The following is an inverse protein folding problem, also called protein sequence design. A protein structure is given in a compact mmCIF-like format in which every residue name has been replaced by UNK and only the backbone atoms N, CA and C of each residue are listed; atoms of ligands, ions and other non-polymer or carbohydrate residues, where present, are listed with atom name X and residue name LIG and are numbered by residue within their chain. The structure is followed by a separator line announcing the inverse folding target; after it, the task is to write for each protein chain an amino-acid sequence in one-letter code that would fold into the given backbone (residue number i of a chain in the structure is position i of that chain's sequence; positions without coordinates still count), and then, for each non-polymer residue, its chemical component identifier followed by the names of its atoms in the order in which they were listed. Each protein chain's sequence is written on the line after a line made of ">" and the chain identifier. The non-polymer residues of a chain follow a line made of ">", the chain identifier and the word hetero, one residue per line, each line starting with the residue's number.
data_IF_663366614068
#
_entry.id   IF_663366614068
#
_cell.length_a   1.000
_cell.length_b   1.000
_cell.length_c   1.000
_cell.angle_alpha   90.00
_cell.angle_beta   90.00
_cell.angle_gamma   90.00
#
_symmetry.space_group_name_H-M   'P 1'
#
loop_
_entity.id
_entity.type
_entity.pdbx_description
1 polymer ?
#
# COMPACT_ATOMS: atom_id res chain seq x y z
N UNK A 1 -1.04 2.26 5.03
CA UNK A 1 -2.28 1.55 4.76
C UNK A 1 -2.01 1.74 3.26
N UNK A 2 -2.92 1.20 1.63
CA UNK A 2 -2.62 1.10 0.67
C UNK A 2 -4.29 0.38 0.06
N UNK A 3 -4.32 1.90 -0.11
CA UNK A 3 -5.76 1.86 -0.94
C UNK A 3 -5.83 2.08 -1.88
N UNK A 4 -7.12 1.64 -3.27
CA UNK A 4 -7.11 1.29 -4.13
C UNK A 4 -8.08 0.88 -4.96
N UNK A 5 -8.55 1.36 -6.70
CA UNK A 5 -9.42 0.05 -7.24
C UNK A 5 -8.77 -1.42 -6.75
N UNK A 6 -9.97 -2.18 -7.51
CA UNK A 6 -9.58 -3.32 -7.66
C UNK A 6 -8.30 -3.66 -9.29
N UNK A 7 -7.34 -4.58 -8.92
CA UNK A 7 -7.05 -5.14 -10.18
C UNK A 7 -5.55 -3.33 -10.03
N UNK A 8 -5.48 -2.51 -9.54
CA UNK A 8 -4.45 -1.04 -9.73
C UNK A 8 -2.96 -1.54 -8.71
N UNK A 9 -3.11 -2.89 -7.95
CA UNK A 9 -1.78 -3.64 -7.70
C UNK A 9 -1.43 -3.44 -6.54
N UNK A 10 -2.21 -3.16 -5.20
CA UNK A 10 -2.29 -3.29 -4.24
C UNK A 10 -1.07 -4.19 -3.50
N UNK A 11 -1.74 -5.28 -4.50
CA UNK A 11 -1.06 -6.80 -3.73
C UNK A 11 0.29 -6.97 -4.44
N UNK A 12 0.77 -6.26 -5.60
CA UNK A 12 2.03 -6.30 -6.85
C UNK A 12 3.02 -5.21 -5.80
N UNK A 13 2.58 -4.66 -4.56
CA UNK A 13 3.41 -3.47 -4.10
C UNK A 13 3.56 -4.23 -2.93
N UNK A 14 2.22 -4.83 -1.88
CA UNK A 14 2.97 -5.67 -1.04
C UNK A 14 3.74 -6.57 -1.32
N UNK A 15 3.68 -7.53 -1.81
CA UNK A 15 4.56 -8.68 -2.81
C UNK A 15 5.92 -8.35 -2.47
N UNK A 16 6.04 -7.34 -2.86
CA UNK A 16 7.68 -6.61 -3.23
C UNK A 16 8.35 -6.03 -2.09
N UNK A 17 7.29 -5.46 -1.23
CA UNK A 17 7.69 -4.85 0.12
C UNK A 17 7.89 -6.18 0.78
N UNK A 18 7.29 -7.03 1.26
CA UNK A 18 7.38 -8.63 1.76
C UNK A 18 8.76 -9.22 1.50
N UNK A 19 8.71 -9.32 0.02
CA UNK A 19 10.18 -9.69 -0.60
C UNK A 19 11.57 -9.38 -0.57
N UNK A 20 11.01 -7.58 -0.52
CA UNK A 20 12.86 -6.91 0.21
C UNK A 20 13.30 -7.28 1.50
N UNK A 21 12.20 -7.25 2.36
CA UNK A 21 12.18 -7.49 3.84
C UNK A 21 12.85 -9.04 4.15
N UNK A 22 12.41 -9.74 3.30
CA UNK A 22 13.00 -10.72 3.90
C UNK A 22 14.40 -11.14 2.98
N UNK A 23 14.72 -10.37 1.76
CA UNK A 23 16.27 -10.28 1.77
C UNK A 23 16.87 -9.22 2.20
N UNK A 24 16.51 -8.72 3.34
CA UNK A 24 17.15 -7.53 3.80
C UNK A 24 17.26 -8.38 5.19
N UNK A 25 16.94 -9.71 5.28
CA UNK A 25 17.44 -10.66 6.78
C UNK A 25 16.18 -10.18 7.64
N UNK A 26 14.87 -9.60 7.10
CA UNK A 26 13.58 -9.58 8.16
C UNK A 26 13.04 -11.12 7.85
N UNK A 27 11.98 -10.86 8.77
CA UNK A 27 10.76 -11.74 8.61
C UNK A 27 9.10 -11.32 8.15
N UNK A 28 8.68 -11.92 6.82
CA UNK A 28 7.47 -11.37 6.30
C UNK A 28 6.75 -12.26 6.59
N UNK A 29 5.02 -12.01 6.60
CA UNK A 29 3.62 -12.36 6.97
C UNK A 29 2.93 -11.63 6.14
N UNK A 30 1.67 -13.03 5.41
CA UNK A 30 0.74 -12.72 4.24
C UNK A 30 0.21 -12.92 4.96
N UNK A 31 -1.35 -12.45 5.48
CA UNK A 31 -2.73 -12.22 5.82
C UNK A 31 -3.60 -12.07 4.59
N UNK A 32 -3.79 -13.46 3.69
CA UNK A 32 -4.57 -13.40 2.50
C UNK A 32 -5.90 -14.04 2.35
N UNK A 33 -6.40 -12.80 3.23
CA UNK A 33 -7.71 -13.18 3.42
C UNK A 33 -8.85 -13.68 2.73
N UNK A 34 -8.78 -13.11 1.33
CA UNK A 34 -9.16 -13.85 0.03
C UNK A 34 -8.41 -15.05 -0.79
N UNK A 35 -7.44 -15.52 -0.12
CA UNK A 35 -7.27 -16.47 -0.77
C UNK A 35 -6.81 -16.85 -2.29
N UNK A 36 -6.42 -14.90 -3.03
CA UNK A 36 -5.79 -15.22 -4.08
C UNK A 36 -4.86 -15.07 -4.31
N UNK A 37 -4.40 -14.72 -3.41
CA UNK A 37 -2.70 -15.01 -3.63
C UNK A 37 -2.15 -16.41 -3.67
N UNK A 38 -1.10 -16.76 -5.06
CA UNK A 38 -0.44 -18.28 -5.14
C UNK A 38 0.94 -17.63 -5.14
N UNK A 39 1.66 -19.00 -4.70
CA UNK A 39 3.29 -18.74 -4.24
C UNK A 39 3.88 -18.39 -5.91
N UNK A 40 3.46 -19.07 -6.33
CA UNK A 40 3.95 -18.80 -8.46
C UNK A 40 4.08 -17.14 -8.55
N UNK A 41 2.63 -17.13 -8.52
CA UNK A 41 3.05 -15.22 -8.41
C UNK A 41 3.51 -14.43 -7.67
N UNK A 42 3.64 -14.52 -6.70
CA UNK A 42 4.68 -14.00 -5.49
C UNK A 42 5.78 -14.50 -5.86
N UNK A 43 6.42 -15.59 -6.52
CA UNK A 43 8.08 -15.43 -7.26
C UNK A 43 7.93 -14.66 -8.39
N UNK A 44 6.83 -14.75 -8.76
CA UNK A 44 6.83 -13.75 -10.22
C UNK A 44 7.15 -12.37 -9.68
N UNK A 45 6.86 -11.32 -8.81
CA UNK A 45 6.78 -10.17 -7.92
C UNK A 45 7.94 -10.24 -7.35
N UNK A 46 8.60 -11.15 -6.49
CA UNK A 46 9.93 -11.18 -5.87
C UNK A 46 11.00 -11.47 -6.67
N UNK A 47 10.86 -11.95 -7.77
CA UNK A 47 11.75 -12.32 -8.73
C UNK A 47 12.79 -13.11 -8.03
N UNK A 48 12.44 -14.28 -6.77
CA UNK A 48 13.40 -14.96 -6.35
C UNK A 48 12.08 -16.00 -5.61
N UNK A 49 12.19 -17.29 -6.17
CA UNK A 49 11.94 -18.63 -5.40
C UNK A 49 12.10 -18.80 -4.03
N UNK A 50 13.59 -18.45 -3.74
CA UNK A 50 13.93 -18.50 -2.22
C UNK A 50 13.27 -17.49 -1.69
N UNK A 51 13.43 -16.24 -2.06
CA UNK A 51 12.70 -14.88 -1.25
C UNK A 51 10.92 -15.74 -0.82
N UNK A 52 10.43 -15.47 -2.12
CA UNK A 52 9.09 -16.41 -2.00
C UNK A 52 8.70 -17.26 -1.43
N UNK A 53 9.29 -17.87 -0.52
CA UNK A 53 9.08 -19.38 -0.18
C UNK A 53 9.22 -18.89 1.31
N UNK A 54 10.42 -17.92 1.80
CA UNK A 54 10.18 -17.60 3.24
C UNK A 54 9.38 -16.73 3.39
N UNK A 55 8.32 -16.14 2.53
CA UNK A 55 7.40 -15.19 2.88
C UNK A 55 6.61 -16.47 3.60
N UNK A 56 5.76 -15.80 4.43
CA UNK A 56 4.76 -16.81 5.34
C UNK A 56 3.02 -16.23 4.96
N UNK A 57 2.69 -17.09 3.95
CA UNK A 57 1.11 -16.77 3.45
C UNK A 57 0.37 -17.33 4.85
N UNK A 58 -0.38 -17.00 5.64
CA UNK A 58 -1.60 -16.92 6.44
C UNK A 58 -2.96 -16.45 5.57
N UNK A 59 -3.11 -17.93 5.05
CA UNK A 59 -4.73 -18.15 4.44
C UNK A 59 -5.60 -18.78 4.86
N UNK A 60 -7.02 -18.67 4.36
CA UNK A 60 -7.86 -19.93 5.00
C UNK A 60 -7.59 -21.42 4.72
N UNK A 61 -7.11 -21.21 3.34
CA UNK A 61 -6.91 -22.91 2.80
C UNK A 61 -5.45 -23.59 3.58
N UNK A 62 -4.54 -22.11 3.60
CA UNK A 62 -3.65 -22.87 4.99
C UNK A 62 -4.02 -23.43 5.98
N UNK A 63 -4.79 -22.87 6.59
CA UNK A 63 -5.11 -23.21 8.39
C UNK A 63 -5.78 -24.63 8.56
N UNK A 64 -5.79 -25.69 6.90
CA UNK A 64 -6.77 -26.73 7.13
C UNK A 64 -6.39 -28.10 8.36
N UNK A 65 -7.07 -28.22 9.16
CA UNK A 65 -7.03 -28.71 10.22
C UNK A 65 -8.13 -29.34 10.35
N UNK A 66 -9.27 -30.38 10.43
CA UNK A 66 -10.21 -31.36 10.37
C UNK A 66 -11.61 -30.66 11.42
N UNK A 67 -11.55 -29.41 10.98
CA UNK A 67 -12.71 -28.79 11.61
C UNK A 67 -13.53 -27.79 10.78
N UNK A 68 -14.60 -27.29 10.96
CA UNK A 68 -15.47 -26.74 11.17
C UNK A 68 -15.49 -25.92 9.49
N UNK A 69 -15.84 -25.59 8.85
CA UNK A 69 -15.36 -24.35 7.76
C UNK A 69 -15.29 -23.00 8.14
N UNK A 70 -16.65 -22.87 9.80
CA UNK A 70 -16.38 -21.60 10.07
C UNK A 70 -15.04 -21.75 10.79
N UNK A 71 -14.05 -22.52 11.28
CA UNK A 71 -12.63 -22.57 12.16
C UNK A 71 -11.49 -22.29 10.94
N UNK A 72 -12.03 -21.99 9.80
CA UNK A 72 -11.34 -21.71 8.51
C UNK A 72 -10.80 -20.46 8.19
N UNK A 73 -11.88 -19.36 8.56
CA UNK A 73 -12.25 -17.94 8.84
C UNK A 73 -11.20 -17.38 9.39
N UNK A 74 -10.47 -16.49 8.60
CA UNK A 74 -9.47 -15.27 9.90
C UNK A 74 -10.51 -14.25 9.74
N UNK A 75 -10.56 -14.61 11.51
CA UNK A 75 -11.61 -13.44 12.06
C UNK A 75 -10.36 -12.48 12.65
N UNK A 76 -10.83 -11.00 12.74
CA UNK A 76 -10.42 -10.02 13.10
C UNK A 76 -9.65 -10.17 14.65
N UNK A 77 -9.92 -10.97 15.49
CA UNK A 77 -9.79 -11.65 17.14
C UNK A 77 -8.92 -12.68 16.56
N UNK A 78 -8.86 -13.59 15.90
CA UNK A 78 -7.72 -14.85 15.42
C UNK A 78 -6.52 -14.01 14.99
N UNK A 79 -6.37 -12.87 14.03
CA UNK A 79 -5.16 -12.01 13.75
C UNK A 79 -5.00 -11.46 14.92
N UNK A 80 -5.64 -10.57 15.65
CA UNK A 80 -5.01 -9.66 16.94
C UNK A 80 -4.35 -10.81 17.86
N UNK A 81 -4.85 -11.91 17.92
CA UNK A 81 -4.21 -13.42 18.67
C UNK A 81 -2.83 -13.14 18.34
N UNK A 82 -3.05 -13.51 17.11
CA UNK A 82 -1.78 -14.04 16.54
C UNK A 82 -0.90 -12.76 16.58
N UNK A 83 -0.98 -11.23 16.16
CA UNK A 83 -0.30 -9.72 16.15
C UNK A 83 0.11 -9.89 18.10
N UNK A 84 -0.65 -10.05 19.21
CA UNK A 84 -0.03 -10.44 19.74
C UNK A 84 0.47 -11.56 20.40
N UNK A 85 1.04 -12.82 19.71
CA UNK A 85 1.68 -13.70 20.09
C UNK A 85 3.08 -13.32 19.79
N UNK A 86 2.86 -12.56 18.28
CA UNK A 86 4.12 -12.27 17.49
C UNK A 86 4.77 -11.21 18.34
N UNK A 87 4.59 -10.41 18.50
CA UNK A 87 5.21 -9.10 19.74
C UNK A 87 5.33 -9.69 20.58
N UNK A 88 5.01 -10.34 21.49
CA UNK A 88 5.50 -10.99 23.15
C UNK A 88 6.45 -12.18 22.84
N UNK A 89 6.31 -12.49 21.71
CA UNK A 89 7.67 -13.68 21.20
C UNK A 89 9.25 -12.73 21.17
N UNK A 90 8.14 -11.56 20.09
CA UNK A 90 9.60 -10.71 19.60
C UNK A 90 10.27 -10.25 20.86
N UNK A 91 9.26 -9.29 21.49
CA UNK A 91 10.02 -8.79 22.84
C UNK A 91 10.66 -10.01 24.13
N UNK A 92 10.74 -11.21 24.31
CA UNK A 92 10.69 -12.36 24.82
C UNK A 92 12.48 -12.73 24.69
N UNK A 93 12.90 -12.28 23.08
CA UNK A 93 14.27 -12.62 22.86
C UNK A 93 15.08 -11.45 23.15
N UNK A 94 16.22 -12.30 23.88
CA UNK A 94 17.34 -11.18 24.00
C UNK A 94 17.69 -11.03 22.79
N UNK A 95 18.58 -9.50 22.81
CA UNK A 95 19.17 -8.84 21.41
C UNK A 95 19.23 -9.47 20.15
N UNK A 96 20.12 -10.22 20.41
CA UNK A 96 20.80 -10.99 19.43
C UNK A 96 19.76 -12.60 18.69
N UNK A 97 19.03 -12.49 19.22
CA UNK A 97 17.74 -13.68 19.02
C UNK A 97 16.63 -13.08 18.06
N UNK A 98 16.64 -11.77 18.10
CA UNK A 98 15.50 -10.59 17.59
C UNK A 98 15.69 -10.91 16.06
N UNK A 99 14.45 -10.82 15.23
CA UNK A 99 14.09 -10.86 14.59
C UNK A 99 14.67 -9.47 13.95
N UNK A 100 15.67 -9.01 13.08
CA UNK A 100 15.94 -7.83 12.16
C UNK A 100 14.83 -7.04 12.04
N UNK A 101 13.79 -7.29 11.11
CA UNK A 101 12.54 -6.75 10.96
C UNK A 101 11.09 -7.17 10.61
N UNK A 102 9.84 -7.29 11.44
CA UNK A 102 9.17 -8.21 10.61
C UNK A 102 8.01 -7.21 10.27
N UNK A 103 7.36 -7.49 8.82
CA UNK A 103 6.46 -6.97 7.92
C UNK A 103 5.49 -7.97 7.72
N UNK A 104 3.99 -7.12 8.04
CA UNK A 104 3.00 -8.02 8.28
C UNK A 104 1.95 -7.46 6.99
N UNK A 105 1.81 -8.05 5.82
CA UNK A 105 0.60 -7.69 5.18
C UNK A 105 -0.84 -8.07 5.59
N UNK A 106 -2.10 -7.10 5.46
CA UNK A 106 -3.33 -7.67 5.68
C UNK A 106 -3.81 -7.04 4.06
N UNK A 107 -4.37 -8.94 3.24
CA UNK A 107 -4.85 -8.66 1.82
C UNK A 107 -6.28 -9.73 2.05
N UNK A 108 -7.49 -8.88 2.24
CA UNK A 108 -7.53 -7.32 2.42
C UNK A 108 -8.17 -7.19 3.80
N UNK A 109 -8.03 -5.86 4.66
CA UNK A 109 -8.78 -5.31 5.10
C UNK A 109 -10.01 -5.35 5.60
N UNK A 110 -11.05 -5.40 3.86
CA UNK A 110 -12.36 -5.16 3.44
C UNK A 110 -13.00 -6.47 3.66
N UNK A 111 -12.27 -7.78 3.69
CA UNK A 111 -12.88 -8.75 4.03
C UNK A 111 -12.63 -9.59 5.17
N UNK A 112 -12.14 -8.90 6.16
CA UNK A 112 -11.71 -9.07 7.88
C UNK A 112 -13.28 -9.38 8.20
N UNK A 113 -13.48 -10.66 9.18
CA UNK A 113 -14.87 -10.47 9.62
C UNK A 113 -14.51 -11.13 10.93
N UNK A 114 -15.81 -10.24 11.92
CA UNK A 114 -15.84 -11.09 13.32
C UNK A 114 -16.19 -12.07 13.70
N UNK A 115 -15.44 -12.53 14.68
CA UNK A 115 -16.50 -13.54 15.23
C UNK A 115 -17.58 -13.75 15.32
N UNK A 116 -18.52 -12.91 15.90
CA UNK A 116 -19.81 -12.82 16.01
C UNK A 116 -20.17 -12.34 14.65
N UNK A 117 -20.15 -11.85 13.61
CA UNK A 117 -20.04 -12.36 11.75
C UNK A 117 -20.54 -13.20 11.74
N UNK A 118 -19.19 -14.11 12.02
CA UNK A 118 -19.45 -15.40 11.32
C UNK A 118 -20.26 -16.24 12.16
N UNK A 119 -20.60 -16.06 13.47
CA UNK A 119 -21.76 -16.91 13.97
C UNK A 119 -22.92 -16.40 13.89
N UNK A 120 -23.18 -14.95 13.84
CA UNK A 120 -24.42 -14.94 13.10
C UNK A 120 -25.18 -15.62 11.80
N UNK A 121 -26.25 -16.44 11.94
CA UNK A 121 -26.97 -17.25 11.06
C UNK A 121 -27.54 -15.93 10.32
N UNK A 122 -27.73 -15.75 9.06
CA UNK A 122 -28.56 -14.73 8.20
C UNK A 122 -29.88 -14.73 9.29
N UNK A 123 -30.25 -14.22 9.97
CA UNK A 123 -31.08 -14.34 10.68
C UNK A 123 -32.13 -13.11 10.15
N UNK A 124 -33.63 -13.17 9.95
CA UNK A 124 -34.82 -12.76 8.98
C UNK A 124 -34.43 -11.18 10.08
N UNK A 125 -33.68 -10.36 10.65
CA UNK A 125 -33.68 -8.97 11.70
C UNK A 125 -33.17 -8.44 10.52
N UNK A 126 -32.57 -8.35 9.47
CA UNK A 126 -31.91 -7.23 8.64
C UNK A 126 -30.98 -6.31 8.89
N UNK A 127 -30.68 -6.37 10.45
CA UNK A 127 -29.77 -5.70 11.56
C UNK A 127 -27.96 -5.88 10.76
N UNK A 128 -27.34 -5.07 10.02
CA UNK A 128 -26.29 -5.01 10.05
C UNK A 128 -25.24 -5.19 11.05
N UNK A 129 -24.49 -6.19 11.62
CA UNK A 129 -23.79 -6.18 12.98
C UNK A 129 -22.53 -4.98 12.66
N UNK A 130 -22.95 -3.89 13.30
CA UNK A 130 -21.66 -3.33 13.33
C UNK A 130 -20.05 -3.73 14.21
N UNK A 131 -20.06 -4.52 14.98
CA UNK A 131 -18.98 -4.71 16.07
C UNK A 131 -17.63 -4.97 15.31
N UNK A 132 -18.10 -5.63 13.86
CA UNK A 132 -16.75 -5.70 12.90
C UNK A 132 -15.53 -4.36 13.48
N UNK A 133 -16.32 -2.95 12.76
CA UNK A 133 -15.65 -1.27 13.30
C UNK A 133 -15.18 -1.51 14.42
N UNK A 134 -16.44 -1.74 15.57
CA UNK A 134 -15.33 -1.02 16.98
C UNK A 134 -14.44 -2.06 17.05
N UNK A 135 -14.33 -3.42 16.84
CA UNK A 135 -13.30 -4.35 17.35
C UNK A 135 -12.01 -3.59 16.42
N UNK A 136 -11.96 -3.75 15.15
CA UNK A 136 -10.95 -3.00 14.26
C UNK A 136 -10.52 -1.79 14.83
N UNK A 137 -10.86 -0.79 15.61
CA UNK A 137 -10.85 0.24 16.06
C UNK A 137 -9.71 -0.24 17.58
N UNK A 138 -10.71 -1.27 18.28
CA UNK A 138 -9.72 -1.57 19.50
C UNK A 138 -8.08 -2.25 19.28
N UNK A 139 -8.63 -2.96 18.34
CA UNK A 139 -7.33 -4.37 18.52
C UNK A 139 -6.38 -3.31 17.53
N UNK A 140 -6.56 -2.08 16.73
CA UNK A 140 -5.57 -1.51 16.25
C UNK A 140 -4.95 -0.20 16.96
N UNK A 141 -5.73 0.22 18.14
CA UNK A 141 -5.15 1.30 18.93
C UNK A 141 -4.44 0.55 19.82
N UNK A 142 -4.78 -0.96 20.27
CA UNK A 142 -3.42 -1.79 20.86
C UNK A 142 -2.47 -2.51 20.45
N UNK A 143 -2.63 -2.47 19.42
CA UNK A 143 -1.28 -3.35 18.85
C UNK A 143 -0.53 -2.01 18.28
N UNK A 144 -0.50 -0.85 17.85
CA UNK A 144 -0.21 0.43 17.13
C UNK A 144 1.29 0.45 18.45
N UNK A 145 0.70 0.46 19.74
CA UNK A 145 1.43 1.01 20.46
C UNK A 145 2.82 0.08 21.20
N UNK A 146 2.37 -1.27 20.92
CA UNK A 146 3.22 -2.64 20.69
C UNK A 146 4.02 -2.68 19.93
N UNK A 147 3.80 -2.64 18.67
CA UNK A 147 4.50 -3.08 17.22
C UNK A 147 5.68 -2.93 16.97
N UNK A 148 6.12 -1.25 18.10
CA UNK A 148 7.80 -0.47 17.99
C UNK A 148 8.33 -1.63 18.93
N UNK A 149 7.93 -2.52 20.29
CA UNK A 149 8.94 -2.56 20.71
C UNK A 149 9.58 -4.41 20.15
N UNK A 150 8.70 -4.68 18.77
CA UNK A 150 8.99 -5.97 17.99
C UNK A 150 9.53 -5.82 17.02
N UNK A 151 9.96 -4.47 16.39
CA UNK A 151 9.98 -3.81 15.12
C UNK A 151 9.76 -4.33 14.50
N UNK A 152 7.74 -4.00 14.38
CA UNK A 152 6.68 -4.28 13.64
C UNK A 152 6.51 -3.73 13.13
N UNK A 153 5.88 -3.99 11.64
CA UNK A 153 5.01 -2.99 10.58
C UNK A 153 4.05 -3.73 10.18
N UNK A 154 3.05 -3.24 9.76
CA UNK A 154 1.43 -3.58 9.64
C UNK A 154 1.42 -2.21 8.38
N UNK A 155 0.66 -3.17 7.39
CA UNK A 155 0.70 -2.93 5.86
C UNK A 155 -1.16 -3.72 5.73
N UNK A 156 -1.81 -2.43 5.79
CA UNK A 156 -3.62 -3.51 5.52
C UNK A 156 -3.35 -2.80 3.98
N UNK A 157 -4.31 -3.35 3.06
CA UNK A 157 -4.52 -3.47 1.89
C UNK A 157 -6.16 -3.10 1.86
N UNK A 158 -6.99 -2.25 1.56
CA UNK A 158 -7.91 -1.34 1.60
C UNK A 158 -8.93 -1.17 -0.45
N UNK A 159 -10.16 -1.59 0.22
CA UNK A 159 -10.77 -1.02 -1.32
C UNK A 159 -10.92 0.45 -1.54
N UNK A 160 -11.36 1.22 -2.30
CA UNK A 160 -11.89 2.25 -2.55
C UNK A 160 -13.44 2.03 -2.91
N UNK A 161 -14.19 2.57 -2.51
CA UNK A 161 -15.62 2.42 -2.86
C UNK A 161 -16.39 3.90 -3.19
N UNK A 162 -17.10 4.36 -3.87
CA UNK A 162 -18.16 5.89 -4.37
C UNK A 162 -18.36 6.09 -3.08
N UNK A 163 -18.29 7.26 -2.50
CA UNK A 163 -18.82 7.75 -1.75
C UNK A 163 -20.01 8.49 -2.01
N UNK A 164 -21.33 8.14 -1.48
CA UNK A 164 -22.69 8.04 -2.42
C UNK A 164 -23.57 9.53 -1.81
N UNK A 165 -23.13 9.32 -0.71
CA UNK A 165 -23.57 11.10 0.61
C UNK A 165 -23.25 12.47 0.22
N UNK A 166 -21.57 12.58 -0.18
CA UNK A 166 -20.76 13.16 -0.32
C UNK A 166 -20.99 14.33 -1.37
N UNK A 167 -21.25 15.74 -1.13
CA UNK A 167 -21.70 16.55 -2.31
C UNK A 167 -20.28 17.47 -2.63
N UNK A 168 -19.78 17.72 -1.03
CA UNK A 168 -18.36 18.38 -1.77
C UNK A 168 -17.01 17.23 -0.83
N UNK A 169 -15.63 17.51 -1.19
CA UNK A 169 -14.28 16.42 -0.51
C UNK A 169 -14.40 15.23 -1.56
N UNK A 170 -13.69 14.34 -1.65
CA UNK A 170 -13.30 13.24 -2.30
C UNK A 170 -14.28 12.32 -2.43
N UNK A 171 -14.76 12.33 -3.87
CA UNK A 171 -15.92 11.28 -4.33
C UNK A 171 -15.40 9.47 -3.98
N UNK A 172 -14.83 8.98 -3.57
CA UNK A 172 -14.46 7.86 -3.22
C UNK A 172 -13.86 7.71 -1.61
N UNK A 173 -14.07 6.57 -0.70
CA UNK A 173 -13.32 6.44 0.76
C UNK A 173 -13.22 5.09 0.67
N UNK A 174 -12.56 4.83 1.45
CA UNK A 174 -11.81 4.01 1.86
C UNK A 174 -12.40 2.67 2.61
N UNK A 175 -13.06 1.77 1.93
CA UNK A 175 -13.56 0.39 2.70
C UNK A 175 -12.46 -0.65 3.67
N UNK A 176 -12.35 -0.20 4.72
CA UNK A 176 -11.44 -0.69 5.62
C UNK A 176 -11.86 -1.01 7.12
N UNK A 177 -13.47 -1.61 6.47
CA UNK A 177 -14.36 -2.70 7.75
C UNK A 177 -13.93 -1.66 9.20
N UNK A 178 -14.69 0.01 9.16
CA UNK A 178 -14.35 0.86 9.74
C UNK A 178 -12.84 1.32 9.66
N UNK A 179 -12.99 2.85 10.64
CA UNK A 179 -12.17 3.88 10.21
C UNK A 179 -10.61 3.40 11.41
N UNK A 180 -10.50 2.17 12.74
CA UNK A 180 -9.84 1.69 12.85
C UNK A 180 -8.48 1.72 12.72
N UNK A 181 -7.49 0.76 11.26
CA UNK A 181 -6.74 0.74 10.74
C UNK A 181 -6.28 2.49 10.01
N UNK A 182 -7.45 3.01 9.45
CA UNK A 182 -7.37 4.62 8.86
C UNK A 182 -6.48 5.38 9.91
N UNK A 183 -6.94 5.66 10.96
CA UNK A 183 -6.42 6.55 12.51
C UNK A 183 -5.45 5.41 12.60
N UNK A 184 -5.20 4.09 12.88
CA UNK A 184 -3.75 4.18 13.66
C UNK A 184 -2.45 3.98 12.33
N UNK A 185 -3.00 4.09 11.41
CA UNK A 185 -1.90 4.04 10.07
C UNK A 185 -1.37 5.21 9.80
N UNK A 186 0.48 5.17 10.12
CA UNK A 186 1.18 6.58 9.98
C UNK A 186 1.27 7.04 8.75
N UNK A 187 1.21 6.00 7.50
CA UNK A 187 0.92 6.29 6.11
C UNK A 187 0.17 5.98 5.31
N UNK A 188 -0.63 6.42 4.22
CA UNK A 188 -1.76 5.94 3.34
C UNK A 188 -1.14 6.21 2.20
N UNK A 189 -1.46 5.54 1.45
CA UNK A 189 -0.74 5.93 0.19
C UNK A 189 -2.42 5.01 -0.81
N UNK A 190 -2.50 6.00 -1.66
CA UNK A 190 -3.60 5.46 -3.08
C UNK A 190 -2.71 5.43 -4.30
N UNK A 191 -3.31 3.84 -4.22
CA UNK A 191 -2.74 3.18 -5.46
C UNK A 191 -3.53 3.76 -6.84
N UNK A 192 -2.86 3.78 -7.71
CA UNK A 192 -3.96 4.00 -9.24
C UNK A 192 -2.66 3.45 -10.55
N UNK A 193 -3.89 2.67 -11.12
CA UNK A 193 -3.08 2.01 -12.34
C UNK A 193 -3.15 3.17 -13.67
N UNK A 194 -1.43 3.70 -13.93
CA UNK A 194 -1.59 4.47 -15.09
C UNK A 194 -2.27 4.41 -16.25
N UNK A 195 -0.93 3.37 -16.73
CA UNK A 195 -0.97 2.64 -18.09
C UNK A 195 -0.28 1.16 -18.03
N UNK A 196 -1.10 0.88 -19.22
CA UNK A 196 0.17 -0.53 -19.86
C UNK A 196 1.52 -0.30 -20.11
N UNK A 197 1.99 -1.31 -20.17
CA UNK A 197 3.40 -1.05 -20.72
C UNK A 197 3.53 -2.24 -21.74
N UNK A 198 3.49 -1.88 -22.90
CA UNK A 198 3.15 -2.74 -24.03
C UNK A 198 4.20 -3.27 -24.72
N UNK A 199 4.47 -4.25 -25.00
CA UNK A 199 5.74 -4.95 -25.60
C UNK A 199 5.20 -5.05 -27.44
N UNK A 200 5.66 -4.84 -28.28
CA UNK A 200 5.75 -4.38 -29.46
C UNK A 200 6.31 -5.78 -30.19
N UNK A 201 5.26 -6.40 -31.01
CA UNK A 201 5.68 -8.14 -31.68
C UNK A 201 5.83 -7.86 -33.17
N UNK A 202 7.03 -8.70 -33.76
CA UNK A 202 6.76 -8.59 -35.02
C UNK A 202 5.43 -9.27 -35.57
N UNK A 203 4.61 -7.74 -36.36
CA UNK A 203 3.28 -8.52 -36.62
C UNK A 203 2.49 -9.19 -35.56
N UNK A 204 1.33 -8.24 -34.75
CA UNK A 204 0.31 -8.71 -34.63
C UNK A 204 0.02 -6.94 -33.28
N UNK A 205 -1.14 -7.36 -32.69
CA UNK A 205 -1.24 -6.05 -31.49
C UNK A 205 -0.28 -6.12 -30.56
N UNK A 206 -0.07 -5.24 -29.85
CA UNK A 206 0.84 -4.73 -28.40
C UNK A 206 0.50 -5.96 -27.32
N UNK A 207 1.55 -6.37 -27.10
CA UNK A 207 1.39 -7.55 -25.58
C UNK A 207 1.56 -6.68 -24.67
N UNK A 208 0.25 -6.47 -23.67
CA UNK A 208 0.95 -6.30 -22.12
C UNK A 208 1.97 -6.90 -21.43
N UNK A 209 2.98 -6.50 -21.69
CA UNK A 209 3.45 -7.05 -20.49
C UNK A 209 3.74 -6.37 -18.86
N UNK A 210 3.48 -5.63 -18.64
CA UNK A 210 3.16 -4.82 -17.15
C UNK A 210 2.13 -3.42 -17.34
N UNK A 211 2.47 -2.90 -15.91
CA UNK A 211 1.76 -1.72 -15.80
C UNK A 211 2.20 -0.63 -15.17
N UNK A 212 2.35 0.18 -15.13
CA UNK A 212 2.81 1.47 -14.56
C UNK A 212 1.85 1.75 -13.43
N UNK A 213 2.16 2.17 -12.30
CA UNK A 213 1.28 2.30 -11.05
C UNK A 213 1.96 3.54 -10.62
N UNK A 214 0.74 4.44 -10.77
CA UNK A 214 0.89 5.55 -9.29
C UNK A 214 0.72 5.46 -7.85
N UNK A 215 1.25 5.93 -6.91
CA UNK A 215 1.17 5.50 -5.72
C UNK A 215 1.09 6.98 -4.92
N UNK A 216 -0.08 7.65 -4.98
CA UNK A 216 -0.19 9.01 -4.05
C UNK A 216 -0.31 9.01 -2.69
N UNK A 217 0.53 9.98 -1.96
CA UNK A 217 0.28 9.84 -0.17
C UNK A 217 -0.44 10.52 0.14
N UNK A 218 -1.75 10.17 1.21
CA UNK A 218 -2.73 10.30 1.29
C UNK A 218 -2.92 11.16 3.07
N UNK A 219 -2.22 10.23 3.52
CA UNK A 219 -1.71 10.58 4.48
C UNK A 219 -0.30 10.48 5.23
N UNK A 220 0.38 10.86 5.82
CA UNK A 220 1.80 10.50 5.53
C UNK A 220 2.13 11.06 7.07
N UNK A 221 3.21 10.91 8.26
CA UNK A 221 3.11 11.32 9.60
C UNK A 221 4.35 11.11 10.08
N UNK A 222 5.14 10.67 8.93
CA UNK A 222 6.51 10.41 8.49
C UNK A 222 7.51 11.54 8.25
N UNK A 223 6.97 12.00 7.51
CA UNK A 223 7.21 12.76 6.62
C UNK A 223 6.15 14.20 5.38
N UNK A 224 6.97 14.71 4.47
CA UNK A 224 5.70 15.84 3.70
C UNK A 224 3.98 14.83 3.53
N UNK A 225 3.18 15.44 3.39
CA UNK A 225 2.28 15.02 2.27
C UNK A 225 2.30 14.97 0.89
N UNK A 226 1.31 14.22 -0.09
CA UNK A 226 1.09 15.03 -1.14
C UNK A 226 1.80 15.08 -2.76
N UNK A 227 3.14 13.59 -2.14
CA UNK A 227 4.42 12.99 -2.95
C UNK A 227 3.63 11.94 -3.42
N UNK A 228 4.39 11.87 -4.91
CA UNK A 228 3.32 10.74 -5.92
C UNK A 228 4.80 10.11 -6.41
N UNK A 229 4.50 8.80 -6.12
CA UNK A 229 5.45 7.79 -6.96
C UNK A 229 5.09 7.22 -8.12
N UNK A 230 5.85 6.71 -9.22
CA UNK A 230 5.47 5.91 -9.88
C UNK A 230 6.28 4.80 -9.80
N UNK A 231 5.65 3.68 -10.40
CA UNK A 231 6.44 2.22 -10.24
C UNK A 231 6.20 1.44 -11.35
N UNK A 232 7.30 1.80 -12.47
CA UNK A 232 6.80 0.74 -13.44
C UNK A 232 6.63 -1.32 -12.91
N UNK A 233 5.49 -2.23 -13.03
CA UNK A 233 5.51 -3.41 -12.98
C UNK A 233 5.89 -4.36 -14.14
N UNK A 234 6.34 -5.47 -14.39
CA UNK A 234 6.25 -6.22 -15.10
C UNK A 234 6.14 -7.72 -14.74
N UNK A 235 5.30 -7.95 -15.50
CA UNK A 235 4.38 -9.66 -15.02
C UNK A 235 5.39 -10.12 -14.86
N UNK A 236 6.45 -10.44 -15.20
CA UNK A 236 7.96 -11.63 -15.28
C UNK A 236 8.92 -11.38 -14.85
N UNK A 237 8.63 -10.30 -13.65
CA UNK A 237 10.15 -9.29 -12.94
C UNK A 237 9.75 -8.85 -11.43
N UNK A 238 8.39 -8.03 -11.82
CA UNK A 238 8.29 -7.27 -10.44
C UNK A 238 8.62 -6.00 -11.17
N UNK A 239 8.68 -5.52 -9.55
CA UNK A 239 9.31 -3.62 -9.80
C UNK A 239 10.81 -3.90 -10.15
N UNK A 240 10.88 -2.95 -11.39
CA UNK A 240 11.99 -2.55 -12.05
C UNK A 240 12.73 -1.61 -11.16
N UNK A 241 13.62 -2.19 -10.17
CA UNK A 241 14.11 -1.16 -9.42
C UNK A 241 14.84 0.15 -9.76
N UNK A 242 15.13 -0.04 -11.12
CA UNK A 242 16.18 0.90 -11.46
C UNK A 242 15.40 2.22 -12.19
N UNK A 243 14.10 1.61 -12.43
CA UNK A 243 12.70 2.41 -13.48
C UNK A 243 12.98 3.59 -12.94
N UNK A 244 12.67 4.94 -13.33
CA UNK A 244 12.67 6.50 -13.00
C UNK A 244 13.76 6.82 -12.97
N UNK A 245 14.83 6.42 -12.30
CA UNK A 245 15.87 7.04 -12.17
C UNK A 245 16.91 7.77 -12.97
N UNK A 246 16.67 7.56 -14.02
CA UNK A 246 17.04 8.69 -15.44
C UNK A 246 16.30 9.53 -15.78
N UNK A 247 15.10 9.54 -15.61
CA UNK A 247 14.30 10.64 -15.43
C UNK A 247 14.00 11.53 -14.42
N UNK A 248 14.06 10.90 -13.12
CA UNK A 248 15.11 11.42 -12.01
C UNK A 248 16.37 12.47 -12.10
N UNK A 249 16.96 11.60 -12.67
CA UNK A 249 18.33 12.67 -13.23
C UNK A 249 18.64 13.53 -14.27
N UNK A 250 17.57 13.44 -15.06
CA UNK A 250 17.15 14.41 -16.11
C UNK A 250 16.15 15.29 -15.67
N UNK A 251 15.63 15.29 -14.36
CA UNK A 251 14.56 16.03 -14.15
C UNK A 251 15.29 17.31 -13.03
N UNK A 252 16.04 16.90 -12.57
CA UNK A 252 17.36 17.53 -11.35
C UNK A 252 18.33 17.70 -11.94
N UNK A 253 18.56 17.79 -13.49
CA UNK A 253 20.03 17.86 -14.00
C UNK A 253 21.16 17.39 -13.54
N UNK A 254 21.42 16.38 -13.02
CA UNK A 254 22.53 15.24 -12.81
C UNK A 254 22.80 15.04 -14.33
N UNK A 255 21.36 14.46 -15.25
CA UNK A 255 21.95 13.86 -16.24
C UNK A 255 21.48 14.92 -17.61
N UNK A 256 22.25 14.70 -18.25
CA UNK A 256 21.46 15.56 -19.75
C UNK A 256 21.16 14.53 -21.12
N UNK A 257 19.63 14.69 -20.83
CA UNK A 257 18.96 13.89 -22.11
C UNK A 257 18.74 14.89 -23.51
N UNK A 258 18.89 13.99 -24.27
CA UNK A 258 19.04 14.44 -25.91
C UNK A 258 17.75 14.66 -26.08
N UNK A 259 16.88 14.71 -26.00
CA UNK A 259 15.45 15.08 -26.38
C UNK A 259 14.72 14.92 -24.89
N UNK A 260 13.50 16.28 -24.63
CA UNK A 260 12.70 15.92 -23.70
C UNK A 260 11.75 14.78 -23.33
N UNK A 261 11.24 14.40 -22.15
CA UNK A 261 10.50 13.53 -22.18
C UNK A 261 8.99 14.12 -22.16
N UNK A 262 8.21 12.60 -22.91
CA UNK A 262 6.62 12.65 -23.09
C UNK A 262 5.94 13.40 -21.54
N UNK A 263 4.72 13.82 -21.80
CA UNK A 263 3.60 14.28 -20.59
C UNK A 263 3.50 13.24 -19.75
N UNK A 264 4.13 12.33 -19.79
CA UNK A 264 4.08 11.18 -18.68
C UNK A 264 5.50 11.25 -17.86
N UNK A 265 6.41 11.74 -18.45
CA UNK A 265 7.89 11.38 -17.61
C UNK A 265 8.59 10.70 -18.60
N UNK A 266 8.38 10.10 -19.36
CA UNK A 266 8.93 9.08 -20.36
C UNK A 266 9.65 9.35 -21.65
N UNK A 267 11.01 8.57 -21.18
CA UNK A 267 11.67 8.90 -22.65
C UNK A 267 11.56 7.89 -23.93
N UNK A 268 11.53 8.74 -24.80
CA UNK A 268 11.86 7.46 -25.94
C UNK A 268 13.16 6.79 -26.23
N UNK A 269 13.25 5.42 -26.39
CA UNK A 269 14.18 4.43 -26.69
C UNK A 269 16.03 5.24 -27.31
N UNK A 270 15.34 6.36 -28.28
CA UNK A 270 16.11 7.01 -28.91
C UNK A 270 17.14 7.82 -28.11
N UNK A 271 16.64 8.36 -26.68
CA UNK A 271 17.15 9.31 -26.01
C UNK A 271 18.85 9.03 -25.03
N UNK A 272 19.66 9.39 -25.83
CA UNK A 272 20.79 9.51 -25.23
C UNK A 272 20.60 10.36 -24.05
N UNK A 273 21.47 9.80 -23.03
CA UNK A 273 21.42 10.19 -21.70
C UNK A 273 22.90 10.72 -21.78
N UNK A 274 23.75 11.88 -20.96
CA UNK A 274 24.82 11.99 -20.67
C UNK A 274 25.20 12.41 -19.64
N UNK A 275 25.91 11.57 -18.55
CA UNK A 275 26.31 12.22 -17.59
C UNK A 275 27.99 12.68 -17.20
N UNK A 276 28.38 13.63 -16.94
CA UNK A 276 29.95 13.85 -16.68
C UNK A 276 30.61 13.68 -15.20
N UNK A 277 31.23 12.83 -15.07
CA UNK A 277 31.59 12.66 -13.63
C UNK A 277 32.46 13.96 -12.92
N UNK A 278 31.88 14.26 -11.85
CA UNK A 278 32.33 15.51 -11.41
C UNK A 278 33.98 15.64 -11.02
N UNK A 279 34.21 14.49 -10.50
CA UNK A 279 36.03 14.38 -10.15
C UNK A 279 36.59 13.95 -11.37
N UNK A 280 36.32 13.32 -12.01
CA UNK A 280 37.73 13.04 -13.31
C UNK A 280 37.62 13.56 -14.40
N UNK A 281 35.72 14.13 -13.99
CA UNK A 281 35.85 14.96 -15.38
C UNK A 281 35.47 13.83 -17.07
N UNK A 282 35.70 12.55 -16.69
CA UNK A 282 34.64 11.73 -17.36
C UNK A 282 33.47 11.71 -18.03
N UNK A 283 33.28 11.40 -19.46
CA UNK A 283 32.07 11.94 -19.78
C UNK A 283 30.96 10.25 -20.09
N UNK A 284 30.50 9.58 -19.37
CA UNK A 284 29.69 8.66 -20.03
C UNK A 284 28.31 8.71 -20.84
N UNK A 285 27.91 8.29 -21.74
CA UNK A 285 26.89 7.95 -22.49
C UNK A 285 26.11 6.93 -22.64
N UNK A 286 24.52 6.97 -22.16
CA UNK A 286 23.84 5.97 -22.23
C UNK A 286 22.75 5.98 -23.14
N UNK A 287 22.96 5.14 -23.94
CA UNK A 287 22.02 5.07 -25.06
C UNK A 287 20.62 3.81 -24.75
N UNK A 288 19.51 4.15 -23.89
CA UNK A 288 18.84 3.12 -23.33
C UNK A 288 17.47 3.87 -22.73
N UNK A 289 16.07 3.38 -23.01
CA UNK A 289 15.33 4.10 -22.22
C UNK A 289 15.34 3.47 -21.21
N UNK A 290 15.82 2.81 -20.36
CA UNK A 290 16.13 2.00 -19.32
C UNK A 290 17.06 2.12 -18.09
N UNK A 291 17.90 2.16 -16.93
CA UNK A 291 18.41 2.64 -16.41
C UNK A 291 19.16 1.31 -16.10
N UNK A 292 18.75 0.05 -15.86
CA UNK A 292 19.10 -1.33 -16.09
C UNK A 292 20.41 -1.54 -16.80
N UNK A 293 19.81 -1.01 -18.04
CA UNK A 293 21.39 -1.10 -19.14
C UNK A 293 22.07 -0.47 -18.88
N UNK A 294 21.99 1.13 -18.65
CA UNK A 294 22.96 2.28 -17.85
C UNK A 294 24.11 1.51 -17.04
N UNK A 295 23.16 0.51 -15.83
CA UNK A 295 24.08 -0.13 -14.27
C UNK A 295 24.82 -1.28 -15.10
N UNK A 296 24.22 -2.25 -16.39
CA UNK A 296 25.16 -3.66 -16.94
C UNK A 296 25.93 -2.77 -17.71
N UNK A 297 25.75 -1.38 -18.36
CA UNK A 297 27.09 -1.08 -19.10
C UNK A 297 28.33 -0.35 -18.35
N UNK A 298 27.74 -0.31 -16.96
CA UNK A 298 28.89 0.57 -15.87
C UNK A 298 29.48 -0.78 -15.16
N UNK A 299 29.19 -2.35 -15.31
CA UNK A 299 29.24 -3.39 -14.59
C UNK A 299 28.58 -3.39 -13.09
N UNK A 300 27.66 -2.61 -13.32
CA UNK A 300 26.94 -2.64 -11.70
C UNK A 300 28.09 -2.07 -10.49
N UNK A 301 28.38 -0.74 -11.15
CA UNK A 301 30.02 -0.17 -10.20
C UNK A 301 29.28 0.68 -9.32
N UNK A 302 29.37 0.38 -8.26
CA UNK A 302 28.11 0.77 -7.15
C UNK A 302 28.86 2.40 -6.44
N UNK A 303 29.89 2.04 -6.51
CA UNK A 303 30.45 3.84 -6.47
C UNK A 303 29.91 5.06 -7.36
N UNK A 304 30.03 4.92 -8.30
CA UNK A 304 28.99 5.93 -9.49
C UNK A 304 27.30 5.79 -8.66
N UNK A 305 27.23 4.81 -8.22
CA UNK A 305 25.21 4.86 -7.23
C UNK A 305 25.36 5.98 -6.26
N UNK A 306 26.74 5.95 -5.44
CA UNK A 306 27.06 6.89 -4.46
C UNK A 306 27.23 7.95 -4.77
N UNK A 307 28.23 8.26 -6.04
CA UNK A 307 27.79 9.72 -5.57
C UNK A 307 26.31 10.69 -6.52
N UNK A 308 25.46 9.75 -7.45
CA UNK A 308 24.97 9.77 -7.84
C UNK A 308 23.58 10.02 -6.85
N UNK A 309 23.79 9.60 -6.39
CA UNK A 309 23.01 9.80 -4.58
C UNK A 309 23.31 10.73 -3.46
N UNK A 310 24.60 11.08 -3.78
CA UNK A 310 25.21 12.15 -3.08
C UNK A 310 24.74 13.81 -4.44
N UNK A 311 24.74 13.66 -5.16
CA UNK A 311 24.40 14.63 -6.36
C UNK A 311 22.41 14.81 -5.84
N UNK A 312 22.27 14.05 -5.62
CA UNK A 312 20.69 14.14 -5.54
C UNK A 312 20.48 14.89 -4.30
N UNK A 313 21.05 13.89 -3.25
CA UNK A 313 20.91 14.83 -1.90
C UNK A 313 21.23 16.32 -1.43
N UNK A 314 22.32 16.77 -1.98
CA UNK A 314 22.54 18.37 -2.54
C UNK A 314 21.49 18.95 -3.11
N UNK A 315 21.20 18.57 -4.46
CA UNK A 315 20.33 19.30 -5.09
C UNK A 315 19.00 19.36 -4.13
N UNK A 316 18.70 18.04 -3.50
CA UNK A 316 17.17 18.54 -2.33
C UNK A 316 17.65 19.21 -0.97
N UNK A 317 18.91 19.02 -0.95
CA UNK A 317 19.43 20.42 0.53
C UNK A 317 18.86 21.84 -0.23
N UNK A 318 19.93 21.73 -1.10
CA UNK A 318 19.64 23.49 -1.60
C UNK A 318 18.24 23.61 -2.15
N UNK A 319 17.31 22.52 -2.70
CA UNK A 319 15.49 22.99 -2.60
C UNK A 319 15.34 23.26 -1.21
N UNK A 320 15.79 22.60 -0.03
CA UNK A 320 15.10 22.49 0.92
C UNK A 320 15.70 23.92 1.93
N UNK A 321 16.45 24.95 1.54
CA UNK A 321 17.01 26.01 1.86
C UNK A 321 16.05 26.63 2.16
N UNK A 322 15.78 27.54 3.46
CA UNK A 322 14.94 28.54 3.51
C UNK A 322 13.32 27.95 3.55
N UNK A 323 13.20 26.66 3.49
CA UNK A 323 11.76 26.30 3.68
C UNK A 323 11.86 25.92 5.22
N UNK A 324 11.04 26.56 5.83
CA UNK A 324 10.55 26.21 7.65
C UNK A 324 9.55 24.83 7.39
N UNK A 325 10.62 23.80 7.93
CA UNK A 325 10.12 22.95 8.49
C UNK A 325 8.63 22.68 9.39
N UNK A 326 8.99 23.68 10.22
CA UNK A 326 7.57 23.41 11.36
C UNK A 326 6.30 24.14 10.24
N UNK A 327 6.74 25.24 9.32
CA UNK A 327 5.08 25.42 8.90
C UNK A 327 5.04 24.25 7.53
N UNK A 328 5.57 23.81 7.15
CA UNK A 328 5.04 22.56 6.64
C UNK A 328 4.45 21.18 7.35
N UNK A 329 4.94 21.15 8.55
CA UNK A 329 4.13 20.62 9.25
C UNK A 329 3.09 20.97 10.23
N UNK A 330 2.79 22.20 10.16
CA UNK A 330 1.49 22.78 10.53
C UNK A 330 0.19 22.88 9.59
N UNK A 331 0.09 22.71 8.77
CA UNK A 331 -1.19 22.67 7.72
C UNK A 331 -1.66 20.60 8.08
N UNK A 332 -1.45 20.47 8.55
CA UNK A 332 -1.19 18.83 9.16
C UNK A 332 -2.37 18.85 10.36
N UNK A 333 -3.21 20.01 10.50
CA UNK A 333 -3.98 20.12 11.78
C UNK A 333 -5.41 19.43 11.43
N UNK A 334 -5.64 18.92 12.65
CA UNK A 334 -7.12 18.07 12.29
C UNK A 334 -8.63 18.40 11.81
N UNK A 335 -8.43 19.24 10.90
CA UNK A 335 -9.23 19.81 9.84
C UNK A 335 -10.68 18.84 9.89
N UNK A 336 -10.38 17.05 9.48
CA UNK A 336 -11.46 16.77 9.39
C UNK A 336 -11.81 15.24 9.91
N UNK A 337 -10.89 15.55 11.01
CA UNK A 337 -10.96 14.35 12.01
C UNK A 337 -12.18 14.65 13.33
N UNK A 338 -12.15 15.78 13.30
CA UNK A 338 -13.57 15.94 14.65
C UNK A 338 -14.77 15.69 14.00
N UNK A 339 -15.26 16.27 12.76
CA UNK A 339 -16.70 16.09 12.31
C UNK A 339 -17.11 14.72 12.13
N UNK A 340 -16.22 13.58 12.07
CA UNK A 340 -16.68 12.28 11.49
C UNK A 340 -16.94 11.72 13.17
N UNK A 341 -16.76 11.87 14.19
CA UNK A 341 -17.18 11.25 15.75
C UNK A 341 -18.32 11.42 15.94
N UNK A 342 -18.85 12.45 15.50
CA UNK A 342 -20.50 13.05 15.79
C UNK A 342 -21.33 12.26 15.35
N UNK A 343 -21.44 12.07 13.91
CA UNK A 343 -22.15 11.33 12.94
C UNK A 343 -22.52 9.95 13.08
N UNK A 344 -22.42 8.97 14.33
CA UNK A 344 -22.57 7.52 14.41
C UNK A 344 -22.85 7.32 15.74
N UNK A 345 -23.33 8.32 16.44
CA UNK A 345 -24.07 8.06 17.73
C UNK A 345 -25.45 9.04 18.15
N UNK A 346 -26.34 8.87 17.40
CA UNK A 346 -27.74 9.72 17.86
C UNK A 346 -28.77 8.77 16.69
N UNK A 347 -28.96 7.75 16.91
CA UNK A 347 -30.32 6.51 16.60
C UNK A 347 -30.73 6.22 17.66
N UNK A 348 -30.85 6.88 18.59
CA UNK A 348 -32.23 6.36 19.40
C UNK A 348 -33.65 7.13 19.50
N UNK A 349 -34.58 6.33 19.36
CA UNK A 349 -35.95 6.71 19.83
C UNK A 349 -36.28 8.03 18.71
N UNK A 350 -36.87 7.59 17.36
CA UNK A 350 -38.21 8.20 16.75
C UNK A 350 -38.95 7.57 16.97
N UNK A 351 -40.54 7.54 17.81
CA UNK A 351 -41.86 6.71 18.22
C UNK A 351 -42.59 6.97 17.12
N UNK A 352 -43.16 5.95 16.94
CA UNK A 352 -44.14 5.08 15.59
C UNK A 352 -44.74 5.88 16.38
N UNK A 353 -45.42 6.62 15.10
CA UNK A 353 -46.68 7.27 14.92
C UNK A 353 -47.51 6.45 13.74
N UNK A 354 -48.51 5.87 14.29
CA UNK A 354 -49.88 4.88 14.15
C UNK A 354 -50.36 5.70 12.81
N UNK A 355 -50.21 5.35 11.68
CA UNK A 355 -51.49 6.14 11.09
C UNK A 355 -52.71 5.66 11.48
N UNK A 356 -53.89 6.30 11.99
CA UNK A 356 -55.07 5.70 11.92
C UNK A 356 -55.63 6.65 10.53
N UNK A 357 -56.49 5.20 10.43
CA UNK A 357 -57.11 5.63 8.60
C UNK A 357 -58.38 6.03 9.10
N UNK A 358 -58.79 7.54 8.77
CA UNK A 358 -60.09 8.09 9.27
C UNK A 358 -61.16 7.54 7.56
N UNK A 359 -62.01 6.87 8.57
CA UNK A 359 -63.18 6.44 7.57
C UNK A 359 -64.12 7.95 7.53
N UNK A 360 -64.44 8.33 6.34
CA UNK A 360 -65.68 8.70 5.75
C UNK A 360 -66.59 8.28 5.90
N UNK A 361 -67.75 8.04 6.44
CA UNK A 361 -68.92 8.12 6.64
C UNK A 361 -69.95 9.09 6.18
N UNK A 362 -70.37 9.11 4.96
CA UNK A 362 -71.32 10.04 4.59
C UNK A 362 -72.91 10.23 5.51
N UNK A 363 -73.30 10.88 5.76
CA UNK A 363 -74.63 11.68 6.08
C UNK A 363 -74.79 12.68 6.08
N UNK A 364 -75.89 12.97 5.04
CA UNK A 364 -76.96 14.06 4.75
C UNK A 364 -76.84 15.26 3.95
#
# INVERSE_FOLDING_TARGET
>A
MISGESGKGKSLILDSILGQNVADGGASYKFDIEDAGTQDFTEKIVGSKEIAERIRIISPSSLKKDTKTKDQAITIEKMNSILNYMIDYQASKAEKGKIKSIIIGIDSLTQLTSEKELESNVDEKGKKDMTSAQKMRETFRVITQKQKFANMTLIGLAQLTADIGKMFGPKTTENAKGSGFKYASSLSLQATKDKEILKSVNKGAPIPIGVKMRFKTTKNRIEFKGRDAWLHFYFNKGIDRWDGLLQLFAQYGVMKASAKADVYGDYKPTVTFTWVHPDTGEKFTFKTPTFSRTMEAMENNEEILEIWQYQLNEIYADMMEGVDEAEMFADDGPEDEEELFESEGDDEDESVEVFEEEDEEDES
#
